data_IF_964172263203
#
_entry.id   IF_964172263203
#
_cell.length_a   1.000
_cell.length_b   1.000
_cell.length_c   1.000
_cell.angle_alpha   90.00
_cell.angle_beta   90.00
_cell.angle_gamma   90.00
#
_symmetry.space_group_name_H-M   'P 1'
#
loop_
_entity.id
_entity.type
_entity.pdbx_description
1 polymer ?
#
# COMPACT_ATOMS: atom_id res chain seq x y z
N UNK A 1 -9.33 -45.57 2.56
CA UNK A 1 -8.48 -44.59 1.62
C UNK A 1 -9.11 -43.22 1.64
N UNK A 2 -8.83 -42.29 2.74
CA UNK A 2 -9.14 -40.91 3.45
C UNK A 2 -8.73 -39.91 1.79
N UNK A 3 -10.22 -39.82 1.24
CA UNK A 3 -10.68 -38.53 0.16
C UNK A 3 -10.00 -37.18 0.98
N UNK A 4 -8.83 -36.79 0.87
CA UNK A 4 -8.22 -35.26 1.21
C UNK A 4 -8.39 -34.53 0.13
N UNK A 5 -10.16 -33.92 0.31
CA UNK A 5 -10.77 -32.76 -0.39
C UNK A 5 -10.06 -31.50 0.38
N UNK A 6 -8.88 -31.04 0.18
CA UNK A 6 -8.37 -29.64 0.10
C UNK A 6 -9.20 -28.60 -0.59
N UNK A 7 -9.72 -28.40 0.42
CA UNK A 7 -10.77 -26.86 0.09
C UNK A 7 -9.94 -25.53 -0.06
N UNK A 8 -10.23 -25.31 -1.61
CA UNK A 8 -8.99 -24.30 -1.41
C UNK A 8 -9.26 -22.55 -1.43
N UNK A 9 -9.99 -22.76 0.31
CA UNK A 9 -10.74 -21.74 0.32
C UNK A 9 -9.55 -20.54 1.31
N UNK A 10 -8.26 -20.77 1.12
CA UNK A 10 -7.43 -20.21 2.19
C UNK A 10 -6.75 -18.70 0.98
N UNK A 11 -7.14 -18.28 0.47
CA UNK A 11 -6.84 -16.96 -0.48
C UNK A 11 -7.83 -15.82 -0.28
N UNK A 12 -8.34 -15.40 0.65
CA UNK A 12 -9.71 -14.51 1.12
C UNK A 12 -8.97 -13.57 2.66
N UNK A 13 -7.72 -14.18 3.00
CA UNK A 13 -7.34 -13.74 4.25
C UNK A 13 -7.26 -12.22 4.79
N UNK A 14 -7.00 -11.16 3.77
CA UNK A 14 -7.17 -9.99 3.65
C UNK A 14 -8.08 -8.90 3.42
N UNK A 15 -9.25 -9.46 2.84
CA UNK A 15 -10.24 -8.47 2.50
C UNK A 15 -11.31 -8.38 3.78
N UNK A 16 -11.07 -9.06 4.85
CA UNK A 16 -12.11 -9.38 5.49
C UNK A 16 -13.04 -8.24 6.49
N UNK A 17 -11.70 -7.25 6.73
CA UNK A 17 -11.73 -6.15 7.70
C UNK A 17 -11.70 -5.11 6.67
N UNK A 18 -11.01 -5.42 5.52
CA UNK A 18 -11.45 -3.88 4.51
C UNK A 18 -13.05 -3.62 4.08
N UNK A 19 -13.92 -4.50 4.27
CA UNK A 19 -15.54 -4.56 3.80
C UNK A 19 -16.04 -3.59 4.54
N UNK A 20 -15.56 -3.27 6.53
CA UNK A 20 -16.77 -2.92 6.84
C UNK A 20 -16.05 -1.11 6.66
N UNK A 21 -15.15 -1.07 6.75
CA UNK A 21 -14.15 0.55 6.21
C UNK A 21 -14.64 1.03 5.18
N UNK A 22 -15.09 0.42 3.84
CA UNK A 22 -15.54 0.90 3.03
C UNK A 22 -17.08 1.12 3.30
N UNK A 23 -17.40 0.95 3.77
CA UNK A 23 -19.11 0.80 4.44
C UNK A 23 -19.33 2.55 4.95
N UNK A 24 -18.14 2.50 6.05
CA UNK A 24 -17.91 3.83 6.40
C UNK A 24 -16.89 4.96 6.07
N UNK A 25 -16.42 4.81 5.16
CA UNK A 25 -15.96 5.59 3.64
C UNK A 25 -16.38 7.26 3.83
N UNK A 26 -17.44 7.74 4.28
CA UNK A 26 -18.20 8.70 4.08
C UNK A 26 -18.23 9.66 5.21
N UNK A 27 -17.49 8.85 6.92
CA UNK A 27 -17.45 9.26 7.91
C UNK A 27 -16.18 9.98 7.63
N UNK A 28 -14.74 9.36 7.11
CA UNK A 28 -13.26 9.29 7.28
C UNK A 28 -13.00 10.55 6.02
N UNK A 29 -14.31 11.25 5.74
CA UNK A 29 -13.99 12.17 4.02
C UNK A 29 -14.63 13.21 4.23
N UNK A 30 -15.49 13.16 5.50
CA UNK A 30 -16.02 14.80 6.11
C UNK A 30 -14.93 16.01 6.28
N UNK A 31 -13.70 15.39 6.57
CA UNK A 31 -12.93 16.82 6.42
C UNK A 31 -11.32 16.85 5.38
N UNK A 32 -11.13 17.82 5.01
CA UNK A 32 -10.13 18.32 4.39
C UNK A 32 -9.17 18.33 4.79
N UNK A 33 -7.90 18.02 4.88
CA UNK A 33 -7.74 16.40 4.12
C UNK A 33 -8.05 15.34 4.96
N UNK A 34 -8.85 14.19 3.77
CA UNK A 34 -9.24 12.73 4.41
C UNK A 34 -8.05 11.73 4.23
N UNK A 35 -8.00 11.52 6.31
CA UNK A 35 -6.97 10.52 6.11
C UNK A 35 -7.40 9.28 6.61
N UNK A 36 -6.22 8.36 6.10
CA UNK A 36 -6.40 6.98 6.47
C UNK A 36 -6.97 6.47 7.58
N UNK A 37 -8.18 5.83 7.93
CA UNK A 37 -8.69 5.74 8.57
C UNK A 37 -7.45 4.34 9.59
N UNK A 38 -7.27 3.68 8.60
CA UNK A 38 -5.79 2.53 9.41
C UNK A 38 -4.09 3.57 9.99
N UNK A 39 -3.91 4.64 10.21
CA UNK A 39 -3.30 5.87 10.40
C UNK A 39 -1.69 4.55 9.69
N UNK A 40 -2.02 5.11 8.40
CA UNK A 40 -0.78 4.71 7.34
C UNK A 40 0.04 5.64 7.07
N UNK A 41 -0.84 7.08 7.67
CA UNK A 41 0.20 8.64 7.61
C UNK A 41 -0.32 9.15 6.10
N UNK A 42 -1.11 8.14 4.82
CA UNK A 42 -2.02 9.19 3.91
C UNK A 42 -3.04 9.72 4.07
N UNK A 43 -3.01 10.91 3.29
CA UNK A 43 -4.36 11.29 3.24
C UNK A 43 -4.83 12.18 1.93
N UNK A 44 -5.83 13.00 1.46
CA UNK A 44 -6.69 12.93 -0.08
C UNK A 44 -6.92 14.13 0.30
N UNK A 45 -6.99 15.35 -0.54
CA UNK A 45 -7.49 16.32 -0.69
C UNK A 45 -8.37 16.31 -1.79
N UNK A 46 -9.32 17.63 -2.12
CA UNK A 46 -10.52 17.95 -2.81
C UNK A 46 -11.04 17.32 -2.94
N UNK A 47 -12.32 17.53 -4.44
CA UNK A 47 -13.22 16.66 -4.90
C UNK A 47 -13.16 15.27 -4.87
N UNK A 48 -11.92 14.94 -5.15
CA UNK A 48 -11.60 13.15 -5.43
C UNK A 48 -10.76 12.42 -4.00
N UNK A 49 -11.28 13.27 -3.01
CA UNK A 49 -10.50 12.59 -1.88
C UNK A 49 -11.25 11.03 -1.37
N UNK A 50 -12.77 11.25 -1.55
CA UNK A 50 -13.62 9.87 -1.63
C UNK A 50 -12.87 8.80 -1.99
N UNK A 51 -12.87 8.69 -3.41
CA UNK A 51 -12.65 7.61 -4.18
C UNK A 51 -11.90 7.86 -4.20
N UNK A 52 -10.34 8.46 -4.04
CA UNK A 52 -8.74 8.16 -3.97
C UNK A 52 -8.31 7.77 -2.61
N UNK A 53 -9.24 7.54 -1.45
CA UNK A 53 -8.86 7.00 -0.12
C UNK A 53 -9.62 5.41 -0.45
N UNK A 54 -11.18 5.59 -1.03
CA UNK A 54 -11.30 4.54 -1.29
C UNK A 54 -10.88 3.36 -2.23
N UNK A 55 -9.68 3.71 -3.14
CA UNK A 55 -8.89 3.25 -3.94
C UNK A 55 -7.47 2.78 -2.92
N UNK A 56 -7.04 3.31 -2.42
CA UNK A 56 -6.00 3.44 -1.47
C UNK A 56 -6.58 2.27 -0.13
N UNK A 57 -7.76 2.32 0.09
CA UNK A 57 -8.29 0.90 0.93
C UNK A 57 -8.17 -0.04 0.72
N UNK A 58 -8.54 -0.32 -1.06
CA UNK A 58 -9.11 -1.49 -1.37
C UNK A 58 -7.65 -2.02 -2.02
N UNK A 59 -6.60 -1.08 -2.48
CA UNK A 59 -5.33 -1.53 -3.36
C UNK A 59 -4.08 -1.20 -2.76
N UNK A 60 -4.06 -0.51 -1.76
CA UNK A 60 -3.35 0.11 -1.37
C UNK A 60 -2.59 -0.37 0.28
N UNK A 61 -3.69 0.09 1.16
CA UNK A 61 -4.02 0.42 2.08
C UNK A 61 -3.64 -1.19 3.52
N UNK A 62 -2.38 -1.70 3.49
CA UNK A 62 -2.12 -2.84 4.63
C UNK A 62 -1.64 -4.12 3.43
N UNK A 63 -1.13 -3.60 2.12
CA UNK A 63 0.39 -4.04 1.59
C UNK A 63 0.98 -3.43 2.02
N UNK A 64 2.08 -4.73 2.55
CA UNK A 64 3.44 -4.36 3.03
C UNK A 64 4.22 -3.42 2.12
N UNK A 65 4.65 -2.43 2.36
CA UNK A 65 5.41 -1.43 1.31
C UNK A 65 6.66 -2.76 1.31
N UNK A 66 7.00 -3.32 0.36
CA UNK A 66 8.07 -4.11 0.34
C UNK A 66 9.44 -3.58 0.03
N UNK A 67 9.40 -2.05 -0.24
CA UNK A 67 10.75 -1.56 -0.64
C UNK A 67 11.19 -0.20 0.27
N UNK A 68 11.89 -0.16 0.64
CA UNK A 68 12.29 0.49 2.02
C UNK A 68 13.15 1.55 1.09
N UNK A 69 13.93 2.54 1.65
CA UNK A 69 15.05 3.43 1.20
C UNK A 69 15.95 3.82 2.88
N UNK A 70 17.29 2.54 2.24
CA UNK A 70 17.86 2.52 3.52
C UNK A 70 18.48 3.68 4.01
N UNK A 71 18.29 4.88 3.17
CA UNK A 71 18.95 6.27 3.06
C UNK A 71 18.39 7.10 3.92
N UNK A 72 17.23 7.26 3.59
CA UNK A 72 15.65 8.24 4.18
C UNK A 72 15.06 7.67 4.79
N UNK A 73 14.85 5.97 5.17
CA UNK A 73 13.72 5.69 4.93
C UNK A 73 12.53 5.37 4.97
N UNK A 74 12.38 5.99 3.31
CA UNK A 74 11.14 6.07 2.73
C UNK A 74 10.55 4.74 2.37
N UNK A 75 9.27 4.35 2.76
CA UNK A 75 8.98 3.38 1.76
C UNK A 75 8.01 3.44 0.37
N UNK A 76 8.12 2.27 -0.24
CA UNK A 76 7.95 2.62 -1.49
C UNK A 76 7.16 1.44 -2.12
N UNK A 77 5.37 1.36 -2.73
CA UNK A 77 5.01 0.23 -2.88
C UNK A 77 5.70 -0.44 -3.88
N UNK A 78 5.99 -0.09 -5.11
CA UNK A 78 6.78 -0.78 -6.43
C UNK A 78 8.14 -0.20 -6.73
N UNK A 79 9.12 -0.84 -7.08
CA UNK A 79 10.51 -1.52 -6.85
C UNK A 79 10.81 0.09 -8.32
N UNK A 80 9.68 0.33 -8.94
CA UNK A 80 10.16 1.61 -10.79
C UNK A 80 10.17 2.61 -9.80
N UNK A 81 9.56 2.91 -8.38
CA UNK A 81 9.41 4.35 -7.81
C UNK A 81 10.15 4.43 -6.79
N UNK A 82 11.16 3.22 -5.84
CA UNK A 82 12.40 3.80 -4.96
C UNK A 82 13.25 3.46 -6.25
N UNK A 83 13.42 3.45 -7.81
CA UNK A 83 14.52 3.68 -8.67
C UNK A 83 14.62 4.94 -9.00
N UNK A 84 13.62 5.19 -9.14
CA UNK A 84 13.03 6.67 -9.34
C UNK A 84 13.27 7.55 -8.07
N UNK A 85 13.08 7.51 -6.86
CA UNK A 85 13.32 8.40 -5.76
C UNK A 85 15.36 8.24 -5.61
N UNK A 86 15.48 6.78 -5.77
CA UNK A 86 17.06 7.04 -5.80
C UNK A 86 17.99 7.52 -6.71
N UNK A 87 17.61 7.63 -7.85
CA UNK A 87 18.54 8.28 -8.42
C UNK A 87 17.57 10.44 -8.42
N UNK A 88 16.43 10.57 -7.94
CA UNK A 88 16.50 12.13 -8.11
C UNK A 88 16.61 12.13 -6.39
N UNK A 89 16.46 11.88 -5.55
CA UNK A 89 16.52 12.22 -4.10
C UNK A 89 18.27 11.81 -3.64
N UNK A 90 18.68 10.72 -4.46
CA UNK A 90 20.07 10.73 -3.41
C UNK A 90 20.71 10.55 -4.81
N UNK A 91 20.51 10.61 -6.35
CA UNK A 91 21.46 10.93 -7.79
C UNK A 91 22.07 9.11 -7.80
N UNK A 92 21.29 7.96 -7.38
CA UNK A 92 22.12 6.82 -7.05
C UNK A 92 21.26 6.04 -7.95
N UNK A 93 22.20 5.21 -9.11
CA UNK A 93 21.58 4.95 -10.17
C UNK A 93 21.36 3.41 -10.34
N UNK A 94 20.35 2.56 -9.49
CA UNK A 94 20.04 1.12 -9.26
C UNK A 94 19.91 0.24 -10.56
N UNK A 95 21.36 -0.31 -10.89
CA UNK A 95 21.27 -1.12 -12.16
C UNK A 95 20.77 -2.12 -12.11
N UNK A 96 20.25 -3.16 -13.25
CA UNK A 96 19.25 -4.04 -13.37
C UNK A 96 19.85 -5.04 -12.55
N UNK A 97 21.61 -5.19 -12.43
CA UNK A 97 22.17 -6.25 -11.34
C UNK A 97 22.49 -5.96 -10.06
N UNK A 98 21.55 -5.06 -9.65
CA UNK A 98 21.89 -4.49 -8.38
C UNK A 98 20.40 -4.93 -7.30
N UNK A 99 20.76 -5.81 -6.59
CA UNK A 99 20.22 -7.07 -5.99
C UNK A 99 19.19 -5.76 -4.73
N UNK A 100 18.16 -5.44 -4.49
CA UNK A 100 17.71 -4.37 -3.79
C UNK A 100 17.78 -4.89 -2.29
N UNK A 101 18.57 -5.92 -1.91
CA UNK A 101 18.42 -6.76 -0.51
C UNK A 101 19.39 -6.40 -0.29
N UNK A 102 20.42 -5.76 -0.92
CA UNK A 102 21.69 -5.51 -0.25
C UNK A 102 21.98 -4.17 -0.06
N UNK A 103 20.80 -3.69 1.24
CA UNK A 103 21.00 -2.03 1.39
C UNK A 103 19.92 -2.38 2.83
#
# INVERSE_FOLDING_TARGET
TDEVFMNAQEAVGAHRDTQGLLARINEFVQNDPAYCPRDCGRSYKGKWRKTNLRNHLVYECGLPCMFKCNICNRTFKHKCTLKTHMGCKHKIVIGKDFKLNDI
#
